data_IF_625941705246
#
_entry.id   IF_625941705246
#
_cell.length_a   1.000
_cell.length_b   1.000
_cell.length_c   1.000
_cell.angle_alpha   90.00
_cell.angle_beta   90.00
_cell.angle_gamma   90.00
#
_symmetry.space_group_name_H-M   'P 1'
#
loop_
_entity.id
_entity.type
_entity.pdbx_description
1 polymer ?
#
# COMPACT_ATOMS: atom_id res chain seq x y z
N UNK A 1 -60.77 -63.41 -52.83
CA UNK A 1 -59.34 -63.70 -51.85
C UNK A 1 -59.23 -62.01 -51.60
N UNK A 2 -59.52 -61.21 -50.75
CA UNK A 2 -59.15 -60.07 -50.18
C UNK A 2 -57.86 -60.18 -49.65
N UNK A 3 -56.67 -59.94 -49.91
CA UNK A 3 -55.40 -59.47 -49.15
C UNK A 3 -55.46 -58.17 -48.45
N UNK A 4 -55.43 -58.39 -46.85
CA UNK A 4 -55.71 -57.38 -46.26
C UNK A 4 -54.05 -57.11 -45.99
N UNK A 5 -54.14 -55.58 -46.56
CA UNK A 5 -52.56 -55.06 -45.98
C UNK A 5 -52.46 -54.44 -44.95
N UNK A 6 -51.37 -54.83 -44.17
CA UNK A 6 -51.03 -54.74 -42.66
C UNK A 6 -50.40 -53.40 -42.75
N UNK A 7 -50.65 -52.20 -42.44
CA UNK A 7 -50.09 -51.43 -42.60
C UNK A 7 -49.30 -51.27 -41.15
N UNK A 8 -48.08 -51.65 -40.80
CA UNK A 8 -47.04 -51.43 -39.99
C UNK A 8 -46.95 -49.66 -39.49
N UNK A 9 -47.82 -49.02 -39.20
CA UNK A 9 -47.53 -47.86 -38.43
C UNK A 9 -46.21 -48.47 -37.31
N UNK A 10 -44.75 -47.34 -37.83
CA UNK A 10 -43.79 -47.45 -36.95
C UNK A 10 -43.98 -46.02 -36.21
N UNK A 11 -44.35 -46.25 -34.95
CA UNK A 11 -44.19 -44.68 -33.57
C UNK A 11 -43.24 -44.41 -33.98
N UNK A 12 -42.71 -42.78 -34.41
CA UNK A 12 -41.94 -42.39 -34.26
C UNK A 12 -42.26 -41.36 -33.56
N UNK A 13 -41.50 -41.02 -32.46
CA UNK A 13 -41.43 -39.62 -31.48
C UNK A 13 -40.50 -38.61 -32.32
N UNK A 14 -41.09 -37.51 -32.68
CA UNK A 14 -40.40 -36.20 -33.65
C UNK A 14 -40.62 -35.15 -32.29
N UNK A 15 -39.32 -34.48 -32.30
CA UNK A 15 -38.80 -33.84 -31.27
C UNK A 15 -38.39 -32.49 -31.67
N UNK A 16 -39.12 -31.39 -32.06
CA UNK A 16 -39.03 -30.01 -32.88
C UNK A 16 -37.45 -29.56 -31.89
N UNK A 17 -36.28 -29.56 -32.74
CA UNK A 17 -35.04 -28.98 -32.95
C UNK A 17 -35.42 -27.13 -32.61
N UNK A 18 -35.03 -26.77 -31.09
CA UNK A 18 -35.12 -25.31 -31.16
C UNK A 18 -33.75 -25.02 -30.93
N UNK A 19 -33.63 -23.62 -31.79
CA UNK A 19 -32.40 -23.22 -31.55
C UNK A 19 -32.18 -22.35 -30.28
N UNK A 20 -31.65 -23.16 -29.38
CA UNK A 20 -30.77 -22.74 -27.84
C UNK A 20 -29.90 -22.30 -27.68
N UNK A 21 -29.15 -20.90 -27.75
CA UNK A 21 -28.14 -20.82 -26.79
C UNK A 21 -27.94 -21.53 -25.92
N UNK A 22 -26.41 -21.88 -25.76
CA UNK A 22 -26.27 -22.49 -24.99
C UNK A 22 -25.97 -21.69 -23.72
N UNK A 23 -26.49 -21.68 -22.67
CA UNK A 23 -26.09 -20.87 -21.47
C UNK A 23 -24.84 -21.25 -21.01
N UNK A 24 -23.05 -21.18 -21.56
CA UNK A 24 -22.53 -21.24 -21.03
C UNK A 24 -22.06 -20.16 -19.30
N UNK A 25 -22.12 -20.92 -18.54
CA UNK A 25 -21.67 -21.07 -17.59
C UNK A 25 -20.24 -21.33 -17.38
N UNK A 26 -19.45 -20.59 -16.63
CA UNK A 26 -17.81 -21.02 -16.49
C UNK A 26 -18.03 -21.12 -14.69
N UNK A 27 -16.90 -21.93 -14.49
CA UNK A 27 -16.77 -21.78 -13.13
C UNK A 27 -15.66 -22.09 -12.45
N UNK A 28 -15.03 -21.14 -11.89
CA UNK A 28 -13.43 -20.82 -12.06
C UNK A 28 -13.56 -21.12 -10.04
N UNK A 29 -12.13 -21.59 -9.72
CA UNK A 29 -11.84 -21.50 -8.21
C UNK A 29 -11.41 -20.08 -8.25
N UNK A 30 -11.31 -19.44 -6.68
CA UNK A 30 -10.69 -18.36 -6.92
C UNK A 30 -10.44 -17.88 -5.19
N UNK A 31 -9.08 -17.51 -4.60
CA UNK A 31 -8.65 -16.69 -3.55
C UNK A 31 -9.55 -15.65 -3.07
N UNK A 32 -9.73 -15.14 -1.83
CA UNK A 32 -10.22 -13.60 -1.47
C UNK A 32 -8.62 -12.91 -1.30
N UNK A 33 -8.13 -12.12 -1.52
CA UNK A 33 -6.81 -11.49 -0.93
C UNK A 33 -7.35 -9.84 -0.73
N UNK A 34 -6.95 -9.14 0.08
CA UNK A 34 -7.12 -8.31 0.48
C UNK A 34 -7.05 -6.84 -0.27
N UNK A 35 -7.94 -6.06 -0.03
CA UNK A 35 -7.25 -4.60 -1.30
C UNK A 35 -5.93 -4.09 -1.51
N UNK A 36 -5.60 -3.76 -0.05
CA UNK A 36 -4.35 -3.47 0.04
C UNK A 36 -3.62 -4.06 0.67
N UNK A 37 -2.27 -4.58 0.94
CA UNK A 37 -1.09 -5.25 1.89
C UNK A 37 -0.42 -3.80 1.38
N UNK A 38 0.56 -3.75 2.48
CA UNK A 38 1.64 -2.92 3.13
C UNK A 38 2.67 -3.19 4.34
N UNK A 39 3.69 -3.91 3.68
CA UNK A 39 4.89 -3.67 4.27
C UNK A 39 5.80 -2.68 4.50
N UNK A 40 5.79 -2.14 6.41
CA UNK A 40 6.26 -1.27 6.54
C UNK A 40 7.87 -1.83 7.06
N UNK A 41 9.09 -1.04 6.31
CA UNK A 41 10.28 -1.61 6.82
C UNK A 41 11.13 -0.23 7.41
N UNK A 42 11.82 -0.48 8.37
CA UNK A 42 12.32 1.11 8.83
C UNK A 42 13.47 1.55 7.71
N UNK A 43 13.42 2.60 7.80
CA UNK A 43 14.15 3.79 6.97
C UNK A 43 15.36 4.12 7.71
N UNK A 44 15.55 4.21 8.94
CA UNK A 44 16.46 4.57 9.81
C UNK A 44 16.77 3.27 11.04
N UNK A 45 17.92 3.12 11.17
CA UNK A 45 18.68 2.32 12.50
C UNK A 45 18.50 2.92 13.61
N UNK A 46 17.91 2.06 14.43
CA UNK A 46 17.60 2.82 16.20
C UNK A 46 17.26 1.43 17.01
N UNK A 47 17.24 1.83 18.11
CA UNK A 47 16.30 0.66 18.80
C UNK A 47 14.81 1.33 18.81
N UNK A 48 13.99 0.08 19.21
CA UNK A 48 12.69 -0.09 19.33
C UNK A 48 12.23 0.51 20.62
N UNK A 49 11.92 1.31 21.04
CA UNK A 49 11.69 1.95 22.37
C UNK A 49 10.08 1.16 22.82
N UNK A 50 8.91 1.28 21.77
CA UNK A 50 7.65 0.81 22.24
C UNK A 50 6.86 0.57 20.96
N UNK A 51 6.03 -1.09 21.36
CA UNK A 51 5.23 -1.03 19.75
C UNK A 51 3.95 -0.91 20.80
N UNK A 52 2.77 -0.35 19.81
CA UNK A 52 1.54 0.16 20.00
C UNK A 52 0.83 -0.73 19.46
N UNK A 53 0.90 -1.58 19.38
CA UNK A 53 -0.31 -2.23 18.39
C UNK A 53 0.33 -3.72 18.20
N UNK A 54 -0.79 -4.42 18.68
CA UNK A 54 -0.66 -6.02 18.08
C UNK A 54 -1.46 -6.64 17.55
N UNK A 55 -0.66 -8.34 16.58
CA UNK A 55 -1.37 -8.62 15.97
C UNK A 55 -2.98 -8.83 15.59
N UNK A 56 -3.60 -8.41 14.90
CA UNK A 56 -5.22 -8.17 15.28
C UNK A 56 -5.75 -7.32 15.10
N UNK A 57 -4.80 -6.21 15.05
CA UNK A 57 -4.95 -4.62 15.79
C UNK A 57 -6.11 -4.18 14.39
N UNK A 58 -6.79 -3.50 14.59
CA UNK A 58 -7.38 -2.40 13.72
C UNK A 58 -6.59 -0.84 13.88
N UNK A 59 -6.06 -0.51 13.25
CA UNK A 59 -5.28 0.69 12.92
C UNK A 59 -5.94 1.66 11.91
N UNK A 60 -6.06 2.81 12.12
CA UNK A 60 -6.03 3.81 11.16
C UNK A 60 -4.91 4.68 10.34
N UNK A 61 -5.18 5.75 9.41
CA UNK A 61 -4.73 6.56 9.21
C UNK A 61 -3.89 7.24 10.00
N UNK A 62 -2.61 7.63 9.82
CA UNK A 62 -1.94 8.53 11.05
C UNK A 62 -1.55 7.53 12.26
N UNK A 63 -2.35 6.69 12.62
CA UNK A 63 -1.92 6.08 14.01
C UNK A 63 -0.41 5.63 14.31
N UNK A 64 0.16 6.02 15.41
CA UNK A 64 1.70 5.45 15.70
C UNK A 64 1.49 4.12 15.61
N UNK A 65 2.38 3.15 15.14
CA UNK A 65 2.61 1.62 15.29
C UNK A 65 3.89 1.32 16.44
N UNK A 66 4.50 2.28 16.55
CA UNK A 66 5.76 1.86 16.71
C UNK A 66 6.62 3.16 16.68
N UNK A 67 7.50 3.31 18.32
CA UNK A 67 8.41 4.45 18.16
C UNK A 67 9.96 4.05 18.34
N UNK A 68 10.57 3.91 17.42
CA UNK A 68 11.99 3.99 17.13
C UNK A 68 12.96 5.10 17.83
N UNK A 69 13.77 4.89 19.18
CA UNK A 69 14.75 5.83 19.61
C UNK A 69 16.12 5.75 18.72
N UNK A 70 16.72 6.73 18.08
CA UNK A 70 17.77 7.22 17.36
C UNK A 70 17.86 8.56 18.60
N UNK A 71 18.69 7.99 19.23
CA UNK A 71 19.87 9.30 20.34
C UNK A 71 19.94 9.98 19.11
N UNK A 72 20.60 9.30 18.45
CA UNK A 72 21.72 10.32 17.47
C UNK A 72 21.09 11.08 16.78
N UNK A 73 20.05 10.59 16.07
CA UNK A 73 18.92 12.10 15.37
C UNK A 73 18.44 12.99 15.55
N UNK A 74 17.98 13.09 17.14
CA UNK A 74 17.77 13.96 17.80
C UNK A 74 19.09 15.43 18.07
N UNK A 75 20.27 14.77 18.42
CA UNK A 75 21.69 15.22 17.92
C UNK A 75 21.96 15.80 16.86
N UNK A 76 21.56 15.22 15.99
CA UNK A 76 21.61 15.27 14.22
C UNK A 76 20.88 16.89 14.26
N UNK A 77 19.76 16.55 14.63
CA UNK A 77 18.09 17.87 14.12
C UNK A 77 19.14 19.21 15.34
N UNK A 78 19.77 18.95 16.16
CA UNK A 78 19.62 20.01 17.49
C UNK A 78 21.08 20.96 16.46
N UNK A 79 22.28 20.08 15.81
CA UNK A 79 23.59 20.14 15.67
C UNK A 79 22.76 21.03 14.14
N UNK A 80 22.38 20.77 13.34
CA UNK A 80 21.79 21.35 11.98
C UNK A 80 21.00 22.53 12.13
N UNK A 81 19.83 22.39 13.60
CA UNK A 81 19.65 23.93 14.10
C UNK A 81 20.80 24.76 14.28
N UNK A 82 21.28 24.78 14.84
CA UNK A 82 22.60 25.33 15.79
C UNK A 82 23.64 25.74 14.01
N UNK A 83 23.67 25.08 13.57
CA UNK A 83 24.41 25.27 11.70
C UNK A 83 23.65 26.82 11.14
N UNK A 84 22.30 26.18 11.24
CA UNK A 84 21.22 26.98 10.11
C UNK A 84 21.07 28.25 10.90
N UNK A 85 20.94 28.54 11.98
CA UNK A 85 20.58 29.81 12.74
C UNK A 85 22.07 30.57 12.55
N UNK A 86 23.58 29.63 12.95
CA UNK A 86 24.45 31.29 12.50
C UNK A 86 24.64 31.42 10.70
N UNK A 87 24.13 30.35 10.12
CA UNK A 87 24.35 30.90 8.92
C UNK A 87 23.04 32.09 8.48
N UNK A 88 22.03 31.77 9.06
CA UNK A 88 20.97 33.05 9.22
C UNK A 88 21.56 34.15 9.63
N UNK A 89 22.17 34.40 11.03
CA UNK A 89 22.83 35.49 10.97
C UNK A 89 24.16 36.18 10.28
N UNK A 90 24.77 35.21 9.35
CA UNK A 90 25.50 35.62 8.80
C UNK A 90 25.12 36.21 7.53
N UNK A 91 24.30 35.14 6.92
CA UNK A 91 23.89 35.63 5.44
C UNK A 91 23.26 37.06 5.61
N UNK A 92 22.27 37.20 7.00
CA UNK A 92 22.07 39.00 7.39
C UNK A 92 23.45 40.14 7.61
N UNK A 93 24.01 39.61 8.47
CA UNK A 93 25.34 40.52 8.45
C UNK A 93 25.97 40.64 6.66
N UNK A 94 26.05 39.60 6.05
CA UNK A 94 26.98 40.26 4.67
C UNK A 94 25.63 40.88 3.94
N UNK A 95 24.40 40.77 4.34
CA UNK A 95 23.25 41.72 3.41
C UNK A 95 23.27 43.28 3.89
N UNK A 96 23.44 43.17 5.02
CA UNK A 96 23.67 44.68 6.05
C UNK A 96 25.25 45.44 5.39
N UNK A 97 25.91 44.52 5.39
CA UNK A 97 27.43 45.02 5.08
C UNK A 97 27.47 45.37 3.47
N UNK A 98 26.83 44.25 2.45
CA UNK A 98 26.51 44.77 1.33
C UNK A 98 25.41 46.21 0.91
N UNK A 99 24.46 46.45 1.54
CA UNK A 99 24.07 47.71 1.58
C UNK A 99 24.90 48.91 1.63
N UNK A 100 25.79 48.77 2.39
CA UNK A 100 26.64 49.85 2.84
C UNK A 100 28.28 50.01 2.08
N UNK A 101 28.43 49.16 1.40
CA UNK A 101 29.60 48.93 0.27
C UNK A 101 31.07 47.73 1.13
N UNK A 102 30.62 47.34 2.28
CA UNK A 102 31.44 46.77 3.01
C UNK A 102 31.90 45.54 2.75
N UNK A 103 31.19 44.53 1.78
CA UNK A 103 31.73 43.48 1.07
C UNK A 103 31.64 43.17 -0.59
N UNK A 104 31.93 42.37 -1.11
CA UNK A 104 31.66 42.33 -2.49
C UNK A 104 30.05 41.49 -2.94
N UNK A 105 29.68 41.07 -4.37
CA UNK A 105 28.81 40.46 -4.18
C UNK A 105 28.28 38.81 -3.70
N UNK A 106 30.05 38.72 -4.29
CA UNK A 106 30.55 37.49 -4.53
C UNK A 106 30.46 36.93 -3.02
N UNK A 107 30.82 37.59 -2.37
CA UNK A 107 30.94 37.29 -0.70
C UNK A 107 29.36 37.03 -0.03
N UNK A 108 28.84 38.37 -0.70
CA UNK A 108 26.96 38.06 -0.08
C UNK A 108 26.49 36.58 -0.41
N UNK A 109 26.30 36.34 -1.89
CA UNK A 109 26.19 35.07 -2.79
C UNK A 109 26.70 34.11 -2.08
N UNK A 110 28.13 33.85 -1.43
CA UNK A 110 28.62 32.84 -0.52
C UNK A 110 27.85 32.34 0.75
N UNK A 111 27.32 33.70 1.25
CA UNK A 111 26.86 33.79 2.68
C UNK A 111 25.41 32.83 2.45
N UNK A 112 24.65 33.24 1.54
CA UNK A 112 23.35 32.74 0.98
C UNK A 112 23.21 31.79 0.42
N UNK A 113 24.68 30.90 -0.50
CA UNK A 113 24.71 29.59 -0.58
C UNK A 113 24.87 28.71 0.78
N UNK A 114 25.61 29.25 1.90
CA UNK A 114 25.32 28.88 3.25
C UNK A 114 24.58 28.86 3.60
N UNK A 115 23.86 29.53 3.38
CA UNK A 115 22.19 29.30 4.18
C UNK A 115 21.57 28.67 3.81
N UNK A 116 21.92 28.14 2.15
CA UNK A 116 20.72 27.22 1.51
C UNK A 116 21.12 26.17 1.63
N UNK A 117 22.24 25.73 2.16
CA UNK A 117 22.99 24.25 2.35
C UNK A 117 22.52 23.96 4.19
N UNK A 118 22.80 25.13 5.05
CA UNK A 118 22.37 24.80 5.92
C UNK A 118 21.30 24.52 6.36
N UNK A 119 20.17 24.88 5.44
CA UNK A 119 18.67 24.58 5.12
C UNK A 119 18.50 23.19 5.07
N UNK A 120 19.05 22.71 3.79
CA UNK A 120 19.01 21.95 3.54
C UNK A 120 19.21 20.86 4.29
N UNK A 121 20.57 20.72 5.25
CA UNK A 121 21.08 19.69 6.23
C UNK A 121 19.88 19.61 7.52
N UNK A 122 19.40 20.72 7.96
CA UNK A 122 18.52 21.03 8.51
C UNK A 122 17.23 20.20 8.31
N UNK A 123 16.92 20.44 7.19
CA UNK A 123 15.55 19.47 6.53
C UNK A 123 15.58 18.00 6.56
N UNK A 124 16.81 17.56 5.84
CA UNK A 124 17.30 16.33 5.76
C UNK A 124 17.26 15.50 7.17
N UNK A 125 17.80 16.54 8.73
CA UNK A 125 17.78 16.00 9.52
C UNK A 125 16.51 15.40 10.37
N UNK A 126 15.54 16.60 10.04
CA UNK A 126 14.20 16.54 10.65
C UNK A 126 13.36 15.46 10.00
N UNK A 127 13.74 15.17 8.46
CA UNK A 127 12.70 14.02 7.75
C UNK A 127 13.19 13.09 8.55
N UNK A 128 14.74 12.89 8.64
CA UNK A 128 15.43 11.47 9.13
C UNK A 128 14.89 11.10 10.99
N UNK A 129 14.46 12.43 11.85
CA UNK A 129 14.06 12.16 12.69
C UNK A 129 12.32 11.82 13.05
N UNK A 130 11.88 12.58 11.97
CA UNK A 130 10.33 12.04 11.53
C UNK A 130 9.83 10.75 11.30
N UNK A 131 10.81 9.83 10.88
CA UNK A 131 11.05 8.71 10.13
C UNK A 131 11.08 7.57 11.96
N UNK A 132 11.88 8.00 12.68
CA UNK A 132 11.80 7.88 13.81
C UNK A 132 10.41 7.02 14.60
N UNK A 133 9.29 7.45 13.93
CA UNK A 133 7.96 6.98 14.40
C UNK A 133 6.97 6.41 13.34
N UNK A 134 6.88 5.36 13.49
CA UNK A 134 6.21 4.60 12.14
C UNK A 134 4.88 4.66 12.73
N UNK A 135 4.06 5.13 11.74
CA UNK A 135 2.54 5.76 11.50
C UNK A 135 2.11 5.04 10.53
N UNK A 136 0.94 4.31 10.72
CA UNK A 136 0.19 3.65 10.10
C UNK A 136 -0.10 4.86 8.34
N UNK A 137 0.18 3.99 6.85
CA UNK A 137 -0.11 5.12 5.82
C UNK A 137 -1.93 4.89 5.41
N UNK A 138 -2.39 3.53 5.78
CA UNK A 138 -3.87 3.09 5.42
C UNK A 138 -4.52 2.74 6.59
N UNK A 139 -5.86 2.70 6.61
CA UNK A 139 -6.56 2.40 7.10
C UNK A 139 -6.65 0.68 7.03
N UNK A 140 -6.45 -0.39 8.20
CA UNK A 140 -6.08 -2.06 8.35
C UNK A 140 -6.45 -2.46 9.25
N UNK A 141 -5.39 -3.78 9.23
CA UNK A 141 -5.27 -4.29 10.40
C UNK A 141 -3.92 -5.24 10.07
N UNK A 142 -3.51 -5.23 11.51
CA UNK A 142 -2.16 -5.43 11.56
C UNK A 142 -2.11 -7.18 11.34
N UNK A 143 -1.67 -7.32 9.77
CA UNK A 143 -1.37 -8.94 9.92
C UNK A 143 -0.48 -9.48 10.40
N UNK A 144 1.24 -8.86 10.46
CA UNK A 144 2.35 -9.46 11.06
C UNK A 144 2.78 -8.37 11.98
N UNK A 145 3.28 -8.75 12.89
CA UNK A 145 4.74 -7.54 13.16
C UNK A 145 5.29 -8.50 13.89
N UNK A 146 6.86 -8.24 12.78
CA UNK A 146 8.34 -8.69 13.23
C UNK A 146 9.43 -8.05 14.44
N UNK A 147 8.85 -6.39 14.86
CA UNK A 147 9.47 -6.37 16.00
C UNK A 147 8.83 -6.17 17.40
N UNK A 148 10.09 -6.10 18.38
CA UNK A 148 9.44 -6.18 19.37
C UNK A 148 10.15 -4.70 20.48
N UNK A 149 9.36 -4.53 21.65
CA UNK A 149 10.24 -3.41 22.72
C UNK A 149 11.70 -4.42 22.60
N UNK A 150 13.18 -3.35 22.49
CA UNK A 150 14.63 -3.53 22.85
C UNK A 150 14.27 -3.95 20.93
N UNK A 151 14.42 -4.90 20.38
CA UNK A 151 14.40 -4.51 18.80
C UNK A 151 15.46 -3.54 18.53
N UNK A 152 16.84 -3.97 17.69
CA UNK A 152 17.39 -3.15 17.26
C UNK A 152 17.43 -3.32 15.55
N UNK A 153 17.24 -2.00 14.90
CA UNK A 153 16.54 -2.18 13.58
C UNK A 153 17.53 -1.33 12.39
N UNK A 154 17.39 -1.96 11.20
CA UNK A 154 18.91 -1.22 10.44
C UNK A 154 17.83 -1.00 9.02
N UNK A 155 17.74 0.31 8.27
CA UNK A 155 17.57 0.71 7.03
C UNK A 155 16.79 -1.32 6.31
N UNK A 156 15.82 -1.16 5.65
CA UNK A 156 15.13 -2.75 5.15
C UNK A 156 14.57 -3.64 5.87
N UNK A 157 14.79 -3.44 6.89
CA UNK A 157 14.23 -4.65 8.47
C UNK A 157 12.74 -4.23 8.66
N UNK A 158 11.91 -5.15 8.10
CA UNK A 158 10.68 -5.76 8.27
C UNK A 158 10.03 -5.24 9.36
N UNK A 159 8.99 -4.61 9.87
CA UNK A 159 8.18 -4.08 11.03
C UNK A 159 6.92 -4.31 11.19
N UNK A 160 6.28 -3.91 9.98
CA UNK A 160 5.29 -4.48 10.18
C UNK A 160 4.56 -4.44 9.08
N UNK A 161 3.53 -5.62 9.05
CA UNK A 161 2.49 -6.00 7.59
C UNK A 161 1.51 -5.45 7.77
N UNK A 162 0.69 -4.60 6.96
CA UNK A 162 -0.66 -4.20 7.36
C UNK A 162 -1.55 -4.67 6.18
N UNK A 163 -2.81 -4.80 6.38
CA UNK A 163 -3.96 -5.75 5.24
C UNK A 163 -5.13 -4.73 5.19
N UNK A 164 -5.77 -4.35 4.73
CA UNK A 164 -7.16 -3.47 4.16
C UNK A 164 -8.02 -4.47 3.85
N UNK A 165 -8.86 -5.14 4.70
CA UNK A 165 -9.58 -6.15 4.57
C UNK A 165 -10.83 -5.27 4.24
N UNK A 166 -11.68 -4.26 4.52
CA UNK A 166 -12.84 -3.55 4.26
C UNK A 166 -13.69 -3.79 3.08
N UNK A 167 -12.41 -4.34 2.03
CA UNK A 167 -13.21 -4.70 0.81
C UNK A 167 -12.09 -5.66 0.34
N UNK A 168 -12.22 -6.69 -0.55
CA UNK A 168 -12.25 -8.22 -0.72
C UNK A 168 -11.37 -8.18 -2.24
N UNK A 169 -10.61 -8.30 -2.74
CA UNK A 169 -10.46 -8.77 -4.36
C UNK A 169 -10.60 -10.04 -4.27
N UNK A 170 -11.13 -10.83 -5.57
CA UNK A 170 -11.03 -12.43 -6.03
C UNK A 170 -10.29 -12.97 -7.16
N UNK A 171 -8.78 -13.00 -6.51
CA UNK A 171 -8.11 -13.75 -7.79
C UNK A 171 -8.38 -14.74 -7.61
N UNK A 172 -9.22 -15.09 -9.16
CA UNK A 172 -9.36 -16.44 -10.05
C UNK A 172 -8.77 -16.73 -11.11
N UNK A 173 -8.29 -17.66 -11.45
CA UNK A 173 -7.52 -19.02 -12.43
C UNK A 173 -8.46 -19.27 -13.62
N UNK A 174 -8.54 -18.60 -14.62
CA UNK A 174 -9.20 -19.01 -15.98
C UNK A 174 -8.45 -19.93 -16.45
N UNK A 175 -8.64 -20.70 -17.64
CA UNK A 175 -8.38 -21.78 -18.45
C UNK A 175 -8.36 -20.54 -19.89
N UNK A 176 -7.21 -20.77 -20.61
CA UNK A 176 -7.01 -20.03 -21.94
C UNK A 176 -7.99 -19.56 -22.85
N UNK A 177 -8.56 -20.92 -23.04
CA UNK A 177 -10.24 -20.95 -23.94
C UNK A 177 -10.86 -20.03 -23.47
N UNK A 178 -11.34 -20.03 -21.87
CA UNK A 178 -12.20 -19.36 -21.22
C UNK A 178 -11.93 -17.37 -21.28
N UNK A 179 -10.86 -17.00 -21.56
CA UNK A 179 -10.14 -15.23 -21.57
C UNK A 179 -11.07 -15.00 -22.28
N UNK A 180 -10.69 -15.06 -24.31
CA UNK A 180 -11.98 -14.77 -24.69
C UNK A 180 -12.75 -14.20 -25.20
N UNK A 181 -13.79 -14.55 -23.92
CA UNK A 181 -15.62 -14.52 -23.59
C UNK A 181 -15.40 -13.42 -22.51
N UNK A 182 -14.25 -13.24 -21.52
CA UNK A 182 -14.40 -12.08 -20.67
C UNK A 182 -14.50 -11.01 -20.95
N UNK A 183 -15.21 -10.40 -20.44
CA UNK A 183 -15.10 -8.31 -20.45
C UNK A 183 -15.01 -7.98 -19.36
N UNK A 184 -14.25 -7.08 -19.03
CA UNK A 184 -14.06 -5.93 -18.13
C UNK A 184 -16.12 -5.37 -17.56
N UNK A 185 -16.10 -5.56 -16.68
CA UNK A 185 -17.51 -5.47 -16.33
C UNK A 185 -18.45 -6.55 -16.32
N UNK A 186 -17.87 -7.64 -16.78
CA UNK A 186 -19.19 -8.87 -17.13
C UNK A 186 -19.40 -8.87 -15.47
N UNK A 187 -20.65 -9.27 -15.35
CA UNK A 187 -21.28 -9.32 -13.89
C UNK A 187 -20.75 -11.13 -13.56
N UNK A 188 -20.47 -11.03 -11.98
CA UNK A 188 -19.95 -12.41 -12.29
C UNK A 188 -20.64 -12.81 -10.59
N UNK A 189 -21.24 -14.36 -10.47
CA UNK A 189 -21.54 -14.87 -9.29
C UNK A 189 -20.55 -15.54 -8.00
N UNK A 190 -20.14 -14.89 -6.67
CA UNK A 190 -19.64 -15.60 -6.01
C UNK A 190 -20.11 -16.38 -5.13
N UNK A 191 -19.87 -17.97 -4.80
CA UNK A 191 -19.92 -18.84 -3.81
C UNK A 191 -19.29 -18.70 -2.75
N UNK A 192 -19.19 -18.42 -1.73
CA UNK A 192 -18.12 -18.62 -0.51
C UNK A 192 -18.46 -19.94 0.25
N UNK A 193 -17.80 -20.50 0.46
CA UNK A 193 -17.92 -22.18 1.82
C UNK A 193 -18.03 -21.68 2.59
N UNK A 194 -18.23 -20.63 2.82
CA UNK A 194 -18.26 -19.85 4.37
C UNK A 194 -19.89 -20.09 4.69
N UNK A 195 -20.17 -19.32 3.21
CA UNK A 195 -21.90 -18.74 3.69
C UNK A 195 -22.51 -19.71 2.51
N UNK A 196 -22.84 -20.94 2.62
CA UNK A 196 -22.90 -21.40 1.32
C UNK A 196 -24.70 -21.13 1.15
N UNK A 197 -25.27 -20.83 1.72
CA UNK A 197 -26.59 -20.15 1.13
C UNK A 197 -26.22 -18.72 0.64
N UNK A 198 -25.49 -18.21 0.75
CA UNK A 198 -25.48 -16.58 -0.18
C UNK A 198 -24.47 -16.33 -1.17
N UNK A 199 -25.23 -16.27 -2.15
CA UNK A 199 -24.14 -15.42 -3.52
C UNK A 199 -24.28 -14.12 -3.28
N UNK A 200 -22.96 -13.60 -3.83
CA UNK A 200 -22.67 -12.63 -4.13
C UNK A 200 -22.31 -12.17 -5.36
N UNK A 201 -22.66 -10.55 -5.81
CA UNK A 201 -22.59 -10.71 -7.10
C UNK A 201 -20.74 -9.24 -6.92
N UNK A 202 -20.47 -9.44 -8.34
CA UNK A 202 -18.93 -8.55 -8.61
C UNK A 202 -19.11 -8.11 -10.00
#
# INVERSE_FOLDING_TARGET
>A
AVVSQKNNSVAVKATTVKNEKPNTEYIANGTFIPSQELKFQAENSGRVVKVLVEEGDHVRIGQTLAIIKGDQLSVKVQSAQAAYNTAVADSQRYENAFKTGGVTKQQLDQAKLNLANAKAALDDARISFGDATIKSSINGIVNSKSIEPGSVVSPGTDLFELVNVSTLKLKVTVDESQIATLKVGSPIKVKASVYPDKEFNG
#
